data_IF_434386673557
#
_entry.id   IF_434386673557
#
_cell.length_a   1.000
_cell.length_b   1.000
_cell.length_c   1.000
_cell.angle_alpha   90.00
_cell.angle_beta   90.00
_cell.angle_gamma   90.00
#
_symmetry.space_group_name_H-M   'P 1'
#
loop_
_entity.id
_entity.type
_entity.pdbx_description
1 polymer ?
#
# COMPACT_ATOMS: atom_id res chain seq x y z
N UNK A 1 -19.88 -9.48 8.36
CA UNK A 1 -18.66 -8.87 7.52
C UNK A 1 -18.17 -10.21 7.05
N UNK A 2 -17.73 -10.30 6.00
CA UNK A 2 -16.87 -10.75 4.93
C UNK A 2 -15.86 -11.07 5.43
N UNK A 3 -15.58 -11.93 5.41
CA UNK A 3 -13.42 -12.47 5.65
C UNK A 3 -12.94 -12.22 4.66
N UNK A 4 -12.90 -12.31 3.63
CA UNK A 4 -12.71 -12.16 2.00
C UNK A 4 -13.31 -11.46 0.76
N UNK A 5 -12.48 -10.06 0.55
CA UNK A 5 -12.94 -9.57 -0.45
C UNK A 5 -12.24 -9.52 -1.82
N UNK A 6 -12.50 -9.85 -3.09
CA UNK A 6 -11.48 -10.18 -4.10
C UNK A 6 -12.89 -9.52 -5.33
N UNK A 7 -12.00 -8.25 -5.70
CA UNK A 7 -12.60 -7.72 -7.35
C UNK A 7 -11.18 -7.40 -8.01
N UNK A 8 -11.62 -7.53 -9.28
CA UNK A 8 -11.42 -6.86 -10.54
C UNK A 8 -11.68 -5.14 -10.33
N UNK A 9 -10.79 -4.32 -10.84
CA UNK A 9 -10.77 -3.17 -10.98
C UNK A 9 -10.37 -2.30 -12.22
N UNK A 10 -11.21 -1.89 -12.66
CA UNK A 10 -10.33 -1.31 -14.58
C UNK A 10 -10.35 0.11 -14.26
N UNK A 11 -9.24 0.34 -14.65
CA UNK A 11 -9.20 1.93 -14.82
C UNK A 11 -9.44 3.02 -15.97
N UNK A 12 -8.82 3.94 -16.64
CA UNK A 12 -8.74 4.67 -17.44
C UNK A 12 -7.36 3.90 -18.01
N UNK A 13 -7.21 4.76 -19.47
CA UNK A 13 -6.05 3.77 -20.10
C UNK A 13 -5.56 1.79 -20.05
N UNK A 14 -6.88 1.53 -19.77
CA UNK A 14 -6.71 -0.08 -20.01
C UNK A 14 -5.78 -0.46 -18.65
N UNK A 15 -5.78 0.26 -17.86
CA UNK A 15 -4.61 -0.48 -16.60
C UNK A 15 -5.98 -1.61 -15.88
N UNK A 16 -5.35 -2.13 -15.52
CA UNK A 16 -6.36 -3.69 -14.63
C UNK A 16 -5.71 -3.56 -13.26
N UNK A 17 -6.77 -3.77 -12.01
CA UNK A 17 -6.29 -3.97 -10.76
C UNK A 17 -6.76 -5.54 -10.28
N UNK A 18 -6.04 -6.16 -9.82
CA UNK A 18 -6.55 -7.29 -9.09
C UNK A 18 -6.14 -7.08 -7.42
N UNK A 19 -7.64 -7.26 -6.64
CA UNK A 19 -8.00 -6.50 -5.08
C UNK A 19 -8.08 -7.86 -4.83
N UNK A 20 -7.25 -8.26 -3.11
CA UNK A 20 -7.51 -9.14 -2.62
C UNK A 20 -7.33 -8.65 -1.24
N UNK A 21 -8.49 -8.21 -0.03
CA UNK A 21 -8.33 -8.23 0.88
C UNK A 21 -9.09 -9.07 2.21
N UNK A 22 -8.46 -10.34 3.16
CA UNK A 22 -8.90 -10.92 3.30
C UNK A 22 -7.97 -10.81 5.03
N UNK A 23 -9.00 -11.59 5.89
CA UNK A 23 -8.51 -11.77 7.92
C UNK A 23 -8.00 -13.14 8.18
N UNK A 24 -8.19 -13.89 7.09
CA UNK A 24 -8.02 -15.03 7.71
C UNK A 24 -6.43 -16.01 6.99
N UNK A 25 -5.48 -14.97 6.27
CA UNK A 25 -4.17 -15.82 6.48
C UNK A 25 -3.23 -16.10 7.77
N UNK A 26 -2.96 -17.35 7.52
CA UNK A 26 -2.05 -17.96 8.71
C UNK A 26 -1.03 -18.77 8.10
N UNK A 27 0.19 -18.60 9.00
CA UNK A 27 0.36 -18.26 10.43
C UNK A 27 0.52 -16.86 10.28
N UNK A 28 1.24 -16.47 9.22
CA UNK A 28 1.26 -14.64 8.61
C UNK A 28 0.87 -14.23 8.52
N UNK A 29 0.22 -13.03 8.35
CA UNK A 29 -0.14 -11.52 7.27
C UNK A 29 0.48 -11.70 6.40
N UNK A 30 -0.20 -11.53 5.16
CA UNK A 30 0.71 -11.56 3.37
C UNK A 30 0.14 -9.67 3.53
N UNK A 31 1.17 -8.99 3.12
CA UNK A 31 0.88 -7.32 2.49
C UNK A 31 1.47 -7.27 1.13
N UNK A 32 1.07 -7.64 -0.30
CA UNK A 32 1.67 -7.59 -1.00
C UNK A 32 1.52 -6.57 -2.32
N UNK A 33 2.12 -5.71 -2.49
CA UNK A 33 1.29 -4.96 -4.24
C UNK A 33 2.50 -5.33 -5.43
N UNK A 34 1.99 -5.64 -6.44
CA UNK A 34 2.73 -5.85 -7.34
C UNK A 34 2.05 -4.75 -8.78
N UNK A 35 2.86 -4.61 -9.44
CA UNK A 35 2.87 -3.74 -10.55
C UNK A 35 3.47 -4.19 -11.74
N UNK A 36 3.04 -4.31 -12.83
CA UNK A 36 3.44 -5.22 -14.04
C UNK A 36 3.25 -3.78 -14.89
N UNK A 37 4.38 -3.45 -15.37
CA UNK A 37 4.62 -2.30 -16.89
C UNK A 37 4.76 -2.89 -17.88
N UNK A 38 4.55 -2.53 -19.60
CA UNK A 38 5.09 -3.13 -20.54
C UNK A 38 6.85 -2.90 -20.45
N UNK A 39 7.84 -2.50 -19.61
CA UNK A 39 8.96 -2.29 -19.38
C UNK A 39 9.70 -2.75 -18.35
N UNK A 40 8.55 -2.82 -17.50
CA UNK A 40 9.20 -3.58 -16.17
C UNK A 40 7.98 -3.79 -15.04
N UNK A 41 9.04 -3.95 -13.83
CA UNK A 41 8.12 -4.91 -12.61
C UNK A 41 8.21 -4.20 -11.32
N UNK A 42 7.51 -3.78 -10.39
CA UNK A 42 7.95 -3.72 -9.14
C UNK A 42 7.06 -4.23 -8.22
N UNK A 43 7.65 -4.77 -7.11
CA UNK A 43 6.76 -5.48 -6.16
C UNK A 43 7.33 -5.31 -4.86
N UNK A 44 6.42 -4.46 -3.95
CA UNK A 44 6.26 -4.46 -2.74
C UNK A 44 5.92 -5.75 -1.49
N UNK A 45 6.96 -5.97 -0.94
CA UNK A 45 6.40 -6.92 0.45
C UNK A 45 6.79 -6.41 1.38
N UNK A 46 5.56 -6.06 2.06
CA UNK A 46 5.48 -5.31 3.39
C UNK A 46 6.06 -6.37 4.49
N UNK A 47 5.86 -7.60 4.52
CA UNK A 47 6.32 -8.94 5.60
C UNK A 47 8.01 -8.61 5.58
N UNK A 48 8.44 -8.81 4.05
CA UNK A 48 10.05 -8.81 4.22
C UNK A 48 10.60 -7.44 4.61
N UNK A 49 9.72 -5.75 4.36
CA UNK A 49 10.43 -5.11 4.41
C UNK A 49 11.28 -4.74 2.77
N UNK A 50 10.61 -4.78 1.63
CA UNK A 50 11.55 -4.60 0.79
C UNK A 50 10.52 -4.11 -0.73
N UNK A 51 11.00 -3.20 -1.53
CA UNK A 51 10.79 -3.02 -2.69
C UNK A 51 11.67 -3.78 -3.35
N UNK A 52 11.66 -4.34 -4.36
CA UNK A 52 12.12 -4.79 -5.81
C UNK A 52 11.15 -4.36 -6.77
N UNK A 53 12.44 -3.81 -7.86
CA UNK A 53 12.17 -3.49 -9.11
C UNK A 53 13.15 -4.06 -10.25
N UNK A 54 12.62 -3.93 -11.57
CA UNK A 54 13.09 -4.38 -12.82
C UNK A 54 12.93 -3.68 -13.85
N UNK A 55 13.58 -4.03 -14.75
CA UNK A 55 13.24 -3.40 -16.06
C UNK A 55 13.94 -4.31 -17.14
N UNK A 56 13.34 -3.70 -18.59
CA UNK A 56 13.91 -4.57 -19.44
C UNK A 56 15.54 -4.62 -20.15
N UNK A 57 16.00 -3.39 -19.16
CA UNK A 57 17.46 -3.17 -19.68
C UNK A 57 18.94 -3.64 -18.47
N UNK A 58 17.84 -4.54 -17.29
CA UNK A 58 18.35 -4.85 -16.09
C UNK A 58 18.47 -6.48 -16.29
N UNK A 59 19.77 -7.28 -15.77
CA UNK A 59 19.93 -8.49 -15.74
C UNK A 59 18.91 -9.06 -14.02
N UNK A 60 19.34 -7.80 -13.05
CA UNK A 60 18.85 -8.92 -11.99
C UNK A 60 17.63 -8.05 -11.31
N UNK A 61 17.04 -8.27 -10.55
CA UNK A 61 15.98 -7.70 -9.66
C UNK A 61 17.29 -6.53 -9.02
N UNK A 62 16.94 -5.00 -8.79
CA UNK A 62 17.38 -3.67 -7.61
C UNK A 62 16.45 -4.11 -6.64
N UNK A 63 16.86 -4.40 -5.21
CA UNK A 63 16.26 -4.97 -4.03
C UNK A 63 16.40 -3.00 -3.10
N UNK A 64 15.44 -2.91 -2.74
CA UNK A 64 15.27 -2.19 -1.62
C UNK A 64 14.93 -2.35 0.14
N UNK A 65 15.58 -2.15 0.59
CA UNK A 65 15.41 -2.52 2.21
C UNK A 65 14.65 -1.58 2.74
N UNK A 66 13.82 -0.88 3.88
CA UNK A 66 13.29 0.12 4.49
C UNK A 66 12.77 -0.70 5.94
N UNK A 67 13.55 0.81 6.35
CA UNK A 67 13.06 0.22 8.07
C UNK A 67 11.79 0.16 8.12
N UNK A 68 11.34 -0.86 8.77
CA UNK A 68 9.98 -1.10 9.68
C UNK A 68 10.31 -0.28 11.18
N UNK A 69 10.87 -0.61 11.89
CA UNK A 69 11.02 0.03 13.05
C UNK A 69 11.16 -1.51 14.06
N UNK A 70 10.71 -0.71 15.37
CA UNK A 70 10.78 -1.94 16.28
C UNK A 70 9.31 -2.58 16.54
N UNK A 71 8.83 -3.75 17.15
CA UNK A 71 7.62 -3.88 17.14
C UNK A 71 7.93 -3.96 18.71
N UNK A 72 6.48 -3.40 19.53
CA UNK A 72 6.85 -2.77 20.68
C UNK A 72 5.99 -4.07 21.58
N UNK A 73 6.49 -4.63 22.96
CA UNK A 73 5.68 -5.48 23.32
C UNK A 73 4.07 -5.69 23.52
N UNK A 74 3.69 -6.53 22.80
CA UNK A 74 2.43 -7.08 23.14
C UNK A 74 1.70 -5.93 21.92
N UNK A 75 2.48 -5.86 21.01
CA UNK A 75 1.89 -5.19 19.40
C UNK A 75 2.40 -6.21 18.58
N UNK A 76 1.39 -5.87 17.14
CA UNK A 76 1.75 -6.79 16.18
C UNK A 76 2.62 -6.14 15.09
N UNK A 77 2.13 -4.70 14.96
CA UNK A 77 2.66 -3.68 13.93
C UNK A 77 3.81 -2.78 14.41
N UNK A 78 4.73 -2.55 13.25
CA UNK A 78 6.26 -1.84 13.29
C UNK A 78 5.51 -0.38 13.65
N UNK A 79 6.18 0.19 14.36
CA UNK A 79 5.62 1.78 14.80
C UNK A 79 5.96 3.07 13.44
N UNK A 80 7.36 2.07 12.96
CA UNK A 80 8.18 3.44 11.90
C UNK A 80 6.99 4.09 10.66
N UNK A 81 5.80 3.34 10.17
CA UNK A 81 5.26 3.60 9.58
C UNK A 81 4.52 4.71 10.13
N UNK A 82 3.83 4.45 11.32
CA UNK A 82 2.82 5.60 11.79
C UNK A 82 3.48 7.22 12.71
N UNK A 83 4.60 6.97 13.52
CA UNK A 83 6.23 7.32 13.09
C UNK A 83 6.48 8.54 12.09
N UNK A 84 6.70 8.09 10.88
CA UNK A 84 6.67 8.12 9.41
C UNK A 84 5.15 9.37 8.98
N UNK A 85 4.14 8.51 9.24
CA UNK A 85 2.54 9.52 9.43
C UNK A 85 2.69 10.90 10.00
N UNK A 86 2.91 10.71 11.52
CA UNK A 86 2.82 11.63 12.13
C UNK A 86 3.63 12.78 11.80
N UNK A 87 4.94 12.21 11.53
CA UNK A 87 6.05 13.56 10.95
C UNK A 87 5.63 14.28 9.83
N UNK A 88 4.77 13.56 8.98
CA UNK A 88 4.42 14.24 7.93
C UNK A 88 3.55 15.09 8.04
N UNK A 89 2.81 14.77 9.17
CA UNK A 89 1.54 15.83 9.23
C UNK A 89 2.37 16.77 10.00
N UNK A 90 3.06 16.68 10.68
CA UNK A 90 3.35 18.06 11.44
C UNK A 90 4.58 18.84 10.66
N UNK A 91 4.82 18.36 9.71
CA UNK A 91 5.63 18.96 8.89
C UNK A 91 4.70 19.83 7.66
N UNK A 92 3.90 19.00 7.34
CA UNK A 92 2.89 19.89 6.78
C UNK A 92 1.67 20.80 7.41
N UNK A 93 1.60 20.98 8.80
CA UNK A 93 1.32 21.87 9.59
C UNK A 93 2.07 22.96 9.99
N UNK A 94 3.70 22.93 10.17
CA UNK A 94 4.72 23.74 10.61
C UNK A 94 5.23 24.73 9.56
N UNK A 95 4.90 23.99 8.26
CA UNK A 95 5.10 24.69 6.68
C UNK A 95 3.47 25.06 5.85
N UNK A 96 2.44 24.98 6.57
CA UNK A 96 1.52 25.18 5.96
C UNK A 96 0.84 24.98 4.48
N UNK A 97 1.73 23.66 4.32
CA UNK A 97 1.79 23.46 3.52
C UNK A 97 1.15 22.05 3.02
N UNK A 98 -0.11 21.79 2.06
CA UNK A 98 -1.01 20.51 2.63
C UNK A 98 -0.29 19.56 1.45
N UNK A 99 0.82 20.15 0.54
CA UNK A 99 1.43 18.72 -0.27
C UNK A 99 2.82 18.01 0.73
N UNK A 100 2.72 18.58 1.82
CA UNK A 100 4.14 17.95 2.55
C UNK A 100 3.68 16.40 3.17
N UNK A 101 1.89 16.33 3.31
CA UNK A 101 1.28 15.17 3.87
C UNK A 101 0.73 14.47 2.63
N UNK A 102 1.49 13.39 2.29
CA UNK A 102 0.60 12.06 1.22
C UNK A 102 -0.42 12.33 0.66
N UNK A 103 -1.09 12.06 1.83
CA UNK A 103 -3.01 11.48 1.41
C UNK A 103 -3.82 13.10 2.00
N UNK A 104 -4.36 13.12 1.04
CA UNK A 104 -5.76 14.25 1.96
C UNK A 104 -6.95 13.63 2.33
N UNK A 105 -7.83 14.07 3.25
CA UNK A 105 -8.90 13.77 3.15
C UNK A 105 -9.95 13.76 1.92
N UNK A 106 -9.97 14.24 0.85
CA UNK A 106 -10.08 14.03 -0.15
C UNK A 106 -9.81 12.76 -1.01
N UNK A 107 -9.04 12.40 -0.90
CA UNK A 107 -8.30 10.83 -1.28
C UNK A 107 -8.53 9.64 -0.69
N UNK A 108 -8.97 10.16 1.17
CA UNK A 108 -9.78 9.40 1.41
C UNK A 108 -11.30 9.18 1.34
N UNK A 109 -11.91 10.21 0.78
CA UNK A 109 -13.24 10.62 0.86
C UNK A 109 -13.67 9.30 -0.48
N UNK A 110 -12.75 9.10 -1.85
CA UNK A 110 -12.34 8.98 -3.20
C UNK A 110 -12.77 7.25 -2.77
N UNK A 111 -11.74 6.82 -1.93
CA UNK A 111 -11.39 5.40 -1.31
C UNK A 111 -12.34 4.94 -0.67
N UNK A 112 -12.95 5.51 0.37
CA UNK A 112 -14.43 5.12 0.49
C UNK A 112 -15.29 5.17 -0.18
N UNK A 113 -15.18 5.73 -1.52
CA UNK A 113 -16.40 6.38 -1.94
C UNK A 113 -16.68 4.78 -2.69
N UNK A 114 -15.04 4.13 -3.40
CA UNK A 114 -15.05 3.05 -4.11
C UNK A 114 -15.66 1.98 -3.56
N UNK A 115 -15.42 2.31 -2.13
CA UNK A 115 -15.77 0.81 -0.83
C UNK A 115 -17.09 0.66 -1.08
N UNK A 116 -17.83 1.83 -0.87
CA UNK A 116 -19.10 1.61 -1.14
C UNK A 116 -19.59 0.87 -2.28
N UNK A 117 -18.99 1.31 -3.15
CA UNK A 117 -19.72 1.09 -4.80
C UNK A 117 -18.91 0.08 -5.24
N UNK A 118 -18.21 -0.76 -4.28
CA UNK A 118 -17.88 -2.50 -4.01
C UNK A 118 -18.60 -3.40 -3.60
N UNK A 119 -19.20 -2.67 -2.09
CA UNK A 119 -20.12 -2.90 -1.46
C UNK A 119 -21.77 -3.34 -2.00
N UNK A 120 -21.66 -2.30 -2.72
CA UNK A 120 -23.31 -2.44 -3.43
C UNK A 120 -23.29 -3.49 -4.85
N UNK A 121 -22.12 -4.35 -5.26
CA UNK A 121 -22.33 -5.23 -6.26
C UNK A 121 -22.24 -6.56 -5.92
N UNK A 122 -22.53 -6.67 -4.59
CA UNK A 122 -22.11 -8.14 -3.99
C UNK A 122 -23.94 -8.47 -3.46
#
# INVERSE_FOLDING_TARGET
IDDIYHCLLSYPAGVIGNLTVEVISRPRTTREFRLIGTDGEIVFDGEAGTVKYINSSMEDWEVTVFNKGTVESQYINPEEPYIEEIRSFLKAVERKEVACYSNTLFDDYKVLQNLYTLESLT
#
